data_IF_815864653030
#
_entry.id   IF_815864653030
#
_cell.length_a   1.000
_cell.length_b   1.000
_cell.length_c   1.000
_cell.angle_alpha   90.00
_cell.angle_beta   90.00
_cell.angle_gamma   90.00
#
_symmetry.space_group_name_H-M   'P 1'
#
loop_
_entity.id
_entity.type
_entity.pdbx_description
1 polymer ?
#
# COMPACT_ATOMS: atom_id res chain seq x y z
N UNK A 1 23.10 16.39 26.76
CA UNK A 1 22.35 15.19 27.52
C UNK A 1 21.17 16.08 28.46
N UNK A 2 21.49 16.50 29.10
CA UNK A 2 20.17 16.83 30.02
C UNK A 2 18.76 17.62 29.70
N UNK A 3 19.42 18.48 28.69
CA UNK A 3 18.18 18.69 27.43
C UNK A 3 17.23 17.92 26.71
N UNK A 4 18.16 16.87 26.46
CA UNK A 4 17.13 15.72 26.06
C UNK A 4 16.22 15.21 26.79
N UNK A 5 16.60 15.01 28.07
CA UNK A 5 16.02 13.85 28.84
C UNK A 5 14.71 15.10 29.66
N UNK A 6 14.95 16.31 29.69
CA UNK A 6 13.94 17.20 30.00
C UNK A 6 12.71 16.96 28.80
N UNK A 7 13.01 16.98 27.70
CA UNK A 7 12.11 17.27 26.81
C UNK A 7 11.09 15.65 26.24
N UNK A 8 11.35 14.77 27.28
CA UNK A 8 11.22 13.64 26.89
C UNK A 8 10.03 13.20 28.15
N UNK A 9 9.53 14.19 28.46
CA UNK A 9 8.30 14.06 29.84
C UNK A 9 6.98 14.74 28.95
N UNK A 10 6.02 14.11 29.56
CA UNK A 10 4.95 15.01 29.17
C UNK A 10 4.63 16.39 29.37
N UNK A 11 3.68 17.32 29.15
CA UNK A 11 3.68 18.37 29.44
C UNK A 11 3.20 18.67 30.93
N UNK A 12 1.94 17.77 31.52
CA UNK A 12 1.56 17.49 32.12
C UNK A 12 1.90 17.28 33.68
N UNK A 13 3.47 17.07 33.47
CA UNK A 13 4.68 16.64 34.43
C UNK A 13 5.13 18.01 34.96
N UNK A 14 5.21 19.01 34.31
CA UNK A 14 5.72 19.96 34.14
C UNK A 14 5.29 20.86 34.71
N UNK A 15 3.71 20.78 34.07
CA UNK A 15 2.51 21.81 34.67
C UNK A 15 2.42 21.07 35.91
N UNK A 16 2.12 20.08 36.48
CA UNK A 16 2.28 19.67 37.89
C UNK A 16 3.45 20.19 38.82
N UNK A 17 4.58 19.94 37.78
CA UNK A 17 5.43 20.65 39.14
C UNK A 17 5.32 21.59 39.01
N UNK A 18 5.14 23.10 38.47
CA UNK A 18 4.75 24.48 38.68
C UNK A 18 4.10 24.31 39.77
N UNK A 19 2.49 23.55 39.64
CA UNK A 19 1.62 23.99 40.72
C UNK A 19 1.70 23.58 42.02
N UNK A 20 2.59 22.25 41.94
CA UNK A 20 3.27 21.72 43.55
C UNK A 20 4.15 22.82 44.10
N UNK A 21 4.95 23.70 43.36
CA UNK A 21 6.13 24.54 43.74
C UNK A 21 5.11 25.77 45.01
N UNK A 22 3.68 26.04 44.80
CA UNK A 22 3.20 26.58 45.57
C UNK A 22 3.28 26.45 46.79
N UNK A 23 2.13 25.46 47.23
CA UNK A 23 1.94 25.18 48.55
C UNK A 23 3.59 24.79 49.48
N UNK A 24 4.61 24.09 48.80
CA UNK A 24 6.30 24.01 49.14
C UNK A 24 6.61 25.63 49.70
N UNK A 25 6.55 26.30 48.82
CA UNK A 25 6.78 27.89 48.89
C UNK A 25 6.65 28.65 50.10
N UNK A 26 4.58 28.60 50.33
CA UNK A 26 3.60 28.90 50.75
C UNK A 26 4.31 27.97 52.53
N UNK A 27 4.46 26.88 52.31
CA UNK A 27 4.57 26.24 53.68
C UNK A 27 6.40 27.03 54.40
N UNK A 28 7.27 27.49 53.39
CA UNK A 28 8.57 27.84 53.93
C UNK A 28 8.57 29.05 54.09
N UNK A 29 7.81 29.60 53.91
CA UNK A 29 7.48 31.17 53.47
C UNK A 29 6.89 31.19 55.63
N UNK A 30 5.76 30.30 55.88
CA UNK A 30 5.19 29.87 57.31
C UNK A 30 5.93 29.84 58.13
N UNK A 31 7.49 29.19 58.01
CA UNK A 31 8.60 29.32 58.94
C UNK A 31 9.49 30.32 58.94
N UNK A 32 9.23 31.31 58.15
CA UNK A 32 10.13 32.17 58.56
C UNK A 32 9.43 33.32 59.45
N UNK A 33 9.89 34.13 60.20
CA UNK A 33 10.20 35.03 61.34
C UNK A 33 9.26 36.21 60.70
N UNK A 34 8.86 36.77 61.86
CA UNK A 34 6.97 38.02 61.41
C UNK A 34 7.95 39.12 60.69
N UNK A 35 9.71 39.29 61.09
CA UNK A 35 10.11 40.40 60.76
C UNK A 35 10.93 40.75 59.14
N UNK A 36 10.35 38.90 58.65
CA UNK A 36 10.79 39.32 57.51
C UNK A 36 10.01 40.06 56.57
N UNK A 37 8.58 40.19 56.65
CA UNK A 37 7.83 40.59 56.17
C UNK A 37 7.65 42.50 56.62
N UNK A 38 7.17 42.87 55.42
CA UNK A 38 6.45 44.34 55.47
C UNK A 38 5.85 44.83 56.90
N UNK A 39 5.98 45.77 57.84
CA UNK A 39 5.25 46.42 59.01
C UNK A 39 3.82 45.99 58.30
N UNK A 40 2.93 46.47 57.48
CA UNK A 40 1.85 46.11 56.77
C UNK A 40 0.93 44.68 56.44
N UNK A 41 1.72 43.96 56.16
CA UNK A 41 1.72 42.59 55.59
C UNK A 41 1.09 41.64 56.54
N UNK A 42 -0.04 41.41 56.27
CA UNK A 42 -0.76 40.37 57.02
C UNK A 42 -0.59 38.80 56.97
N UNK A 43 0.34 38.72 57.09
CA UNK A 43 1.46 37.10 57.00
C UNK A 43 1.15 36.25 58.02
N UNK A 44 -0.19 36.30 57.97
CA UNK A 44 -0.75 35.64 60.23
C UNK A 44 -0.75 33.76 59.64
N UNK A 45 -1.58 33.20 58.70
CA UNK A 45 -1.93 31.75 58.22
C UNK A 45 -1.01 31.37 57.15
N UNK A 46 -1.49 29.97 57.28
CA UNK A 46 -0.90 29.44 55.71
C UNK A 46 -1.49 29.87 54.22
N UNK A 47 -2.64 30.57 54.50
CA UNK A 47 -3.27 31.20 53.34
C UNK A 47 -3.11 31.90 52.76
N UNK A 48 -2.41 32.74 53.36
CA UNK A 48 -1.76 34.35 53.17
C UNK A 48 -0.59 34.08 52.71
N UNK A 49 0.29 32.99 53.20
CA UNK A 49 1.47 32.59 52.75
C UNK A 49 1.54 32.09 51.51
N UNK A 50 0.70 31.33 51.27
CA UNK A 50 0.02 30.45 49.65
C UNK A 50 -0.16 31.49 48.49
N UNK A 51 -1.14 32.76 48.79
CA UNK A 51 -1.51 33.69 48.19
C UNK A 51 -0.21 34.58 47.79
N UNK A 52 0.22 34.96 48.79
CA UNK A 52 1.98 35.42 48.71
C UNK A 52 2.54 34.37 47.40
N UNK A 53 2.54 33.32 47.54
CA UNK A 53 3.66 32.42 46.88
C UNK A 53 2.72 32.49 45.36
N UNK A 54 1.48 32.02 45.56
CA UNK A 54 0.49 32.57 43.80
C UNK A 54 0.98 33.57 43.51
N UNK A 55 0.98 34.91 44.09
CA UNK A 55 1.03 36.14 43.04
C UNK A 55 2.34 36.08 42.83
N UNK A 56 3.74 35.69 43.43
CA UNK A 56 4.98 35.39 43.37
C UNK A 56 5.16 34.82 42.23
N UNK A 57 4.96 33.28 42.06
CA UNK A 57 5.34 32.43 41.15
C UNK A 57 4.60 32.77 39.30
N UNK A 58 3.37 33.33 40.11
CA UNK A 58 2.64 33.92 38.63
C UNK A 58 3.01 35.24 37.97
N UNK A 59 4.22 35.96 38.96
CA UNK A 59 4.63 37.16 38.09
C UNK A 59 3.82 38.14 37.97
N UNK A 60 2.68 38.24 39.14
CA UNK A 60 1.27 39.42 39.33
C UNK A 60 2.20 40.26 40.30
N UNK A 61 2.75 39.99 41.40
CA UNK A 61 3.74 40.86 42.23
C UNK A 61 2.61 42.01 42.80
N UNK A 62 1.56 42.07 43.53
CA UNK A 62 0.68 43.19 44.02
C UNK A 62 1.66 44.06 44.78
N UNK A 63 2.72 43.79 45.26
CA UNK A 63 3.52 44.71 46.18
C UNK A 63 2.79 44.68 47.78
N UNK A 64 1.64 44.16 47.88
CA UNK A 64 0.67 44.24 49.32
C UNK A 64 1.66 43.61 50.43
N UNK A 65 2.34 42.43 49.78
CA UNK A 65 3.47 42.08 50.83
C UNK A 65 4.98 42.03 50.00
N UNK A 66 5.77 42.25 50.96
CA UNK A 66 7.09 42.15 50.20
C UNK A 66 8.18 42.11 51.67
N UNK A 67 9.10 40.99 51.11
CA UNK A 67 10.51 40.40 52.10
C UNK A 67 11.57 41.69 52.27
N UNK A 68 11.75 42.02 53.79
CA UNK A 68 12.16 43.30 53.80
C UNK A 68 13.84 42.13 53.92
N UNK A 69 14.01 41.49 54.40
CA UNK A 69 15.23 40.78 54.93
C UNK A 69 15.72 40.02 53.86
N UNK A 70 16.93 39.95 53.92
CA UNK A 70 18.20 39.22 52.77
C UNK A 70 17.31 37.46 52.46
N UNK A 71 17.46 37.12 53.24
CA UNK A 71 16.93 35.70 53.56
C UNK A 71 15.58 35.17 52.77
N UNK A 72 14.39 36.13 53.09
CA UNK A 72 13.39 36.47 52.26
C UNK A 72 13.31 36.77 50.92
N UNK A 73 14.22 37.95 50.45
CA UNK A 73 14.40 38.15 49.15
C UNK A 73 15.02 37.51 48.72
N UNK A 74 15.89 36.48 48.82
CA UNK A 74 16.62 34.75 48.36
C UNK A 74 15.29 33.99 47.88
N UNK A 75 14.85 33.55 48.69
CA UNK A 75 14.22 32.74 48.87
C UNK A 75 12.68 33.33 47.61
N UNK A 76 12.11 34.21 47.71
CA UNK A 76 11.36 35.21 46.34
C UNK A 76 11.93 34.69 45.18
N UNK A 77 13.28 35.48 45.25
CA UNK A 77 14.10 35.28 43.57
C UNK A 77 14.15 34.03 43.27
N UNK A 78 14.52 32.69 44.22
CA UNK A 78 14.49 30.91 43.61
C UNK A 78 12.89 31.07 43.53
N UNK A 79 12.11 31.45 44.30
CA UNK A 79 10.67 31.06 43.58
C UNK A 79 9.83 31.56 42.46
N UNK A 80 10.23 32.67 42.39
CA UNK A 80 9.85 33.04 41.05
C UNK A 80 11.05 32.73 39.58
N UNK A 81 12.34 32.56 40.23
CA UNK A 81 13.34 31.97 38.56
C UNK A 81 12.55 30.73 38.33
N UNK A 82 12.28 29.60 39.52
CA UNK A 82 11.81 28.14 39.30
C UNK A 82 10.70 28.66 38.70
N UNK A 83 9.47 29.62 39.02
CA UNK A 83 8.36 29.39 38.25
C UNK A 83 8.50 29.93 36.85
N UNK A 84 9.25 30.82 36.42
CA UNK A 84 9.52 31.27 34.90
C UNK A 84 10.41 29.50 34.11
N UNK A 85 11.08 29.15 34.51
CA UNK A 85 11.67 27.99 34.11
C UNK A 85 10.86 26.74 34.23
N UNK A 86 9.78 26.77 35.02
CA UNK A 86 8.79 25.15 34.78
C UNK A 86 7.64 25.81 33.86
N UNK A 87 7.05 27.29 33.93
CA UNK A 87 6.52 27.54 32.91
C UNK A 87 7.10 27.31 31.70
N UNK A 88 8.13 27.75 31.49
CA UNK A 88 8.95 28.01 30.62
C UNK A 88 9.35 26.73 29.35
N UNK A 89 9.67 25.49 30.85
CA UNK A 89 9.88 24.10 30.03
C UNK A 89 8.26 23.59 29.79
N UNK A 90 6.93 23.63 30.36
CA UNK A 90 5.54 23.27 30.16
C UNK A 90 5.23 23.88 28.38
N UNK A 91 5.68 24.87 28.42
CA UNK A 91 5.23 25.32 27.21
C UNK A 91 5.70 24.71 26.45
N UNK A 92 7.71 24.48 25.92
CA UNK A 92 7.90 24.19 25.39
C UNK A 92 7.42 22.90 25.08
N UNK A 93 7.42 22.28 26.13
CA UNK A 93 6.81 20.05 25.75
C UNK A 93 5.62 20.58 25.18
N UNK A 94 5.21 21.43 25.49
CA UNK A 94 2.83 21.47 25.34
C UNK A 94 3.82 21.89 23.01
N UNK A 95 3.89 23.05 22.83
CA UNK A 95 5.05 22.92 21.68
C UNK A 95 5.21 22.20 20.72
N UNK A 96 6.39 20.93 21.52
CA UNK A 96 6.54 19.84 20.78
C UNK A 96 5.70 18.91 20.51
N UNK A 97 4.65 18.47 21.75
CA UNK A 97 4.21 17.75 21.44
C UNK A 97 2.75 18.24 20.67
N UNK A 98 2.47 19.31 19.71
CA UNK A 98 2.26 20.04 19.19
C UNK A 98 2.37 19.61 17.63
N UNK A 99 3.54 20.10 17.76
CA UNK A 99 4.33 19.90 16.17
C UNK A 99 4.37 18.70 15.64
N UNK A 100 4.32 17.65 16.89
CA UNK A 100 4.28 16.64 16.70
C UNK A 100 3.23 15.43 15.51
N UNK A 101 2.29 16.04 16.63
CA UNK A 101 0.59 15.32 15.96
C UNK A 101 0.34 16.65 14.77
N UNK A 102 0.70 17.47 14.60
CA UNK A 102 0.59 18.14 13.09
C UNK A 102 1.49 17.01 12.23
N UNK A 103 2.68 17.43 12.30
CA UNK A 103 3.85 16.57 11.23
C UNK A 103 3.08 15.23 11.22
N UNK A 104 2.34 14.34 12.03
CA UNK A 104 1.95 12.91 11.92
C UNK A 104 0.74 13.26 11.06
N UNK A 105 0.21 14.15 11.01
CA UNK A 105 -1.69 14.28 10.59
C UNK A 105 -1.11 14.90 8.96
N UNK A 106 -0.05 15.79 8.58
CA UNK A 106 0.20 15.62 7.70
C UNK A 106 0.96 14.48 7.26
N UNK A 107 2.23 14.00 7.48
CA UNK A 107 2.37 12.47 6.76
C UNK A 107 1.05 11.43 6.48
N UNK A 108 0.33 11.44 7.02
CA UNK A 108 -0.69 10.92 6.74
C UNK A 108 -1.69 11.20 5.82
N UNK A 109 -2.13 12.51 5.68
CA UNK A 109 -3.21 13.06 4.43
C UNK A 109 -1.65 13.14 3.46
N UNK A 110 -0.60 13.44 3.51
CA UNK A 110 0.57 13.16 2.18
C UNK A 110 0.08 11.61 1.71
N UNK A 111 0.55 10.66 2.26
CA UNK A 111 0.79 9.46 2.20
C UNK A 111 -1.01 9.06 1.57
N UNK A 112 -2.00 9.65 2.29
CA UNK A 112 -3.39 8.96 1.53
C UNK A 112 -3.24 9.97 0.27
N UNK A 113 -3.10 11.07 -0.06
CA UNK A 113 -2.41 11.81 -1.59
C UNK A 113 -2.00 10.85 -2.56
N UNK A 114 -0.59 10.42 -1.86
CA UNK A 114 0.07 9.64 -3.31
C UNK A 114 -0.61 8.69 -3.32
N UNK A 115 -1.50 8.01 -2.42
CA UNK A 115 -2.46 6.47 -2.49
C UNK A 115 -3.46 7.24 -3.43
N UNK A 116 -4.08 7.86 -3.50
CA UNK A 116 -5.12 8.13 -4.32
C UNK A 116 -4.54 8.63 -5.84
N UNK A 117 -3.47 9.06 -5.87
CA UNK A 117 -3.10 9.61 -7.17
C UNK A 117 -2.09 8.34 -7.84
N UNK A 118 -2.02 7.32 -6.87
CA UNK A 118 -1.48 5.78 -7.54
C UNK A 118 -3.08 5.00 -7.84
N UNK A 119 -4.01 5.62 -6.92
CA UNK A 119 -5.11 4.84 -7.51
C UNK A 119 -6.12 5.45 -9.09
N UNK A 120 -5.92 6.49 -8.84
CA UNK A 120 -6.41 6.89 -9.91
C UNK A 120 -5.57 7.00 -11.41
N UNK A 121 -4.41 6.81 -11.12
CA UNK A 121 -3.49 6.28 -12.37
C UNK A 121 -3.85 4.68 -13.08
N UNK A 122 -3.99 3.63 -11.58
CA UNK A 122 -4.13 2.35 -11.80
C UNK A 122 -5.62 2.24 -12.38
N UNK A 123 -6.85 3.21 -12.07
CA UNK A 123 -7.95 2.91 -12.46
C UNK A 123 -7.96 3.12 -14.16
N UNK A 124 -7.10 4.53 -14.74
CA UNK A 124 -6.73 5.05 -15.57
C UNK A 124 -6.16 3.72 -17.03
N UNK A 125 -4.92 3.19 -16.12
CA UNK A 125 -4.12 2.15 -16.89
C UNK A 125 -5.27 1.02 -16.84
N UNK A 126 -6.00 0.58 -15.60
CA UNK A 126 -6.78 -0.40 -16.46
C UNK A 126 -8.14 -0.45 -17.25
N UNK A 127 -8.47 0.87 -17.20
CA UNK A 127 -9.70 1.23 -18.59
C UNK A 127 -8.71 0.67 -20.20
N UNK A 128 -7.61 1.06 -19.87
CA UNK A 128 -6.43 0.62 -21.46
C UNK A 128 -6.55 -0.96 -21.55
N UNK A 129 -6.43 -1.66 -19.84
CA UNK A 129 -5.92 -3.19 -20.19
C UNK A 129 -7.10 -4.03 -20.43
N UNK A 130 -8.13 -3.58 -19.98
CA UNK A 130 -9.52 -3.95 -19.99
C UNK A 130 -9.83 -4.51 -21.57
N UNK A 131 -10.33 -4.03 -22.15
CA UNK A 131 -10.39 -4.15 -23.65
C UNK A 131 -9.54 -5.11 -24.11
N UNK A 132 -8.39 -5.26 -23.38
CA UNK A 132 -6.74 -6.12 -24.13
C UNK A 132 -7.29 -7.63 -23.56
N UNK A 133 -7.48 -7.38 -22.18
CA UNK A 133 -8.37 -8.73 -21.36
C UNK A 133 -9.49 -9.34 -22.05
N UNK A 134 -10.35 -8.63 -21.92
CA UNK A 134 -11.95 -9.11 -23.36
C UNK A 134 -11.02 -9.84 -24.64
N UNK A 135 -10.39 -8.93 -25.51
CA UNK A 135 -9.68 -9.72 -26.72
C UNK A 135 -8.74 -11.06 -26.30
N UNK A 136 -8.32 -10.56 -25.30
CA UNK A 136 -7.69 -12.34 -24.40
C UNK A 136 -8.62 -13.64 -24.42
N UNK A 137 -9.57 -13.05 -23.48
CA UNK A 137 -10.68 -13.80 -23.45
C UNK A 137 -11.10 -14.47 -24.46
N UNK A 138 -11.56 -13.92 -25.25
CA UNK A 138 -11.58 -14.38 -26.58
C UNK A 138 -10.70 -15.37 -27.35
N UNK A 139 -9.26 -15.16 -26.87
CA UNK A 139 -8.59 -16.04 -27.76
C UNK A 139 -8.71 -17.48 -27.31
N UNK A 140 -8.64 -17.42 -26.03
CA UNK A 140 -8.55 -18.38 -25.10
C UNK A 140 -10.29 -19.34 -25.36
N UNK A 141 -10.77 -18.46 -25.22
CA UNK A 141 -12.26 -19.17 -25.54
C UNK A 141 -12.23 -19.56 -27.06
N UNK A 142 -11.08 -19.73 -27.95
CA UNK A 142 -11.41 -19.97 -29.28
C UNK A 142 -10.33 -21.51 -28.93
N UNK A 143 -9.50 -21.49 -28.19
CA UNK A 143 -8.57 -22.52 -28.44
C UNK A 143 -8.98 -23.49 -27.36
N UNK A 144 -10.12 -23.24 -26.01
CA UNK A 144 -10.89 -24.18 -25.48
C UNK A 144 -11.91 -24.69 -25.26
N UNK A 145 -12.43 -24.26 -26.81
CA UNK A 145 -13.82 -24.55 -26.76
C UNK A 145 -13.46 -25.23 -28.72
N UNK A 146 -14.12 -26.22 -29.07
CA UNK A 146 -13.95 -27.09 -30.13
C UNK A 146 -14.53 -26.00 -31.03
N UNK A 147 -14.57 -26.16 -32.79
CA UNK A 147 -14.98 -25.43 -33.60
C UNK A 147 -16.12 -25.50 -33.54
N UNK A 148 -16.60 -26.78 -33.55
CA UNK A 148 -18.22 -27.52 -33.59
C UNK A 148 -18.68 -26.63 -32.84
N UNK A 149 -18.59 -26.43 -31.44
CA UNK A 149 -19.30 -25.63 -30.36
C UNK A 149 -19.36 -24.46 -30.23
N UNK A 150 -18.45 -23.58 -30.91
CA UNK A 150 -18.07 -22.03 -30.65
C UNK A 150 -19.28 -21.40 -31.05
N UNK A 151 -19.73 -20.50 -30.25
CA UNK A 151 -20.87 -19.44 -30.40
C UNK A 151 -20.99 -18.11 -29.66
N UNK A 152 -20.30 -16.92 -30.61
CA UNK A 152 -19.83 -15.87 -30.32
C UNK A 152 -20.67 -14.90 -29.68
N UNK A 153 -22.28 -15.47 -30.29
CA UNK A 153 -23.32 -14.90 -28.85
C UNK A 153 -23.06 -15.07 -27.21
N UNK A 154 -22.08 -15.84 -27.00
CA UNK A 154 -21.94 -16.16 -25.81
C UNK A 154 -20.77 -16.35 -25.71
N UNK A 155 -19.97 -15.57 -24.89
CA UNK A 155 -18.59 -16.28 -24.92
C UNK A 155 -18.23 -16.76 -23.62
N UNK A 156 -17.87 -17.88 -23.03
CA UNK A 156 -17.71 -18.17 -21.55
C UNK A 156 -16.31 -18.85 -21.94
N UNK A 157 -16.12 -18.27 -21.10
CA UNK A 157 -14.47 -19.74 -20.73
C UNK A 157 -14.48 -20.94 -20.01
N UNK A 158 -13.58 -21.91 -20.59
CA UNK A 158 -14.27 -23.05 -20.76
C UNK A 158 -12.68 -23.59 -19.53
N UNK A 159 -13.34 -23.31 -18.03
CA UNK A 159 -12.06 -23.70 -16.67
C UNK A 159 -11.75 -24.85 -16.92
N UNK A 160 -12.90 -25.56 -17.40
CA UNK A 160 -12.74 -27.46 -17.41
C UNK A 160 -12.20 -27.76 -18.54
N UNK A 161 -11.63 -26.74 -19.17
CA UNK A 161 -11.35 -27.77 -20.93
C UNK A 161 -10.42 -28.88 -20.53
N UNK A 162 -10.37 -29.61 -21.60
CA UNK A 162 -9.52 -30.97 -21.85
C UNK A 162 -8.48 -30.76 -23.17
N UNK A 163 -7.53 -31.28 -23.18
CA UNK A 163 -6.23 -30.86 -23.84
C UNK A 163 -6.62 -31.16 -25.32
N UNK A 164 -7.57 -32.01 -25.27
CA UNK A 164 -8.13 -32.19 -26.91
C UNK A 164 -9.05 -31.67 -27.45
N UNK A 165 -9.19 -30.85 -26.51
CA UNK A 165 -10.31 -29.07 -26.77
C UNK A 165 -9.80 -28.19 -27.84
N UNK A 166 -8.05 -28.04 -27.55
CA UNK A 166 -6.78 -27.51 -28.76
C UNK A 166 -6.77 -28.06 -29.95
N UNK A 167 -7.78 -29.22 -30.55
CA UNK A 167 -7.39 -29.56 -31.56
C UNK A 167 -7.78 -28.62 -32.95
N UNK A 168 -8.26 -27.81 -32.56
CA UNK A 168 -8.50 -26.45 -33.18
C UNK A 168 -7.81 -25.66 -33.38
N UNK A 169 -6.67 -25.32 -32.65
CA UNK A 169 -5.89 -23.88 -32.58
C UNK A 169 -5.20 -23.75 -34.07
N UNK A 170 -5.13 -24.82 -34.94
CA UNK A 170 -4.38 -24.24 -36.49
C UNK A 170 -5.72 -23.46 -37.22
N UNK A 171 -6.50 -23.65 -37.15
CA UNK A 171 -7.67 -23.21 -37.65
C UNK A 171 -7.74 -21.63 -37.46
N UNK A 172 -8.56 -21.01 -38.80
CA UNK A 172 -8.85 -19.63 -38.64
C UNK A 172 -10.25 -19.43 -37.84
N UNK A 173 -9.47 -18.48 -37.44
CA UNK A 173 -10.72 -17.52 -36.16
C UNK A 173 -12.09 -17.59 -37.24
N UNK A 174 -13.09 -17.88 -36.41
CA UNK A 174 -14.69 -17.39 -36.64
C UNK A 174 -15.24 -16.00 -36.24
N UNK A 175 -14.41 -15.13 -35.88
CA UNK A 175 -14.44 -14.25 -35.60
C UNK A 175 -14.52 -13.05 -36.63
N UNK A 176 -15.66 -12.65 -37.25
CA UNK A 176 -15.72 -11.54 -38.22
C UNK A 176 -14.81 -10.12 -38.12
N UNK A 177 -14.88 -10.07 -36.63
CA UNK A 177 -13.48 -8.55 -37.04
C UNK A 177 -11.92 -9.07 -36.73
N UNK A 178 -11.68 -10.47 -37.19
CA UNK A 178 -10.74 -10.79 -37.06
C UNK A 178 -9.84 -10.82 -38.27
N UNK A 179 -8.59 -10.86 -38.81
CA UNK A 179 -7.69 -11.18 -39.73
C UNK A 179 -8.13 -12.35 -40.46
N UNK A 180 -8.79 -12.60 -41.65
CA UNK A 180 -8.95 -13.96 -42.14
C UNK A 180 -8.05 -14.64 -42.59
N UNK A 181 -6.73 -14.16 -42.16
CA UNK A 181 -5.24 -14.95 -42.86
C UNK A 181 -4.73 -15.46 -41.32
N UNK A 182 -5.37 -15.03 -39.97
CA UNK A 182 -4.37 -15.58 -39.09
C UNK A 182 -5.47 -16.78 -38.07
N UNK A 183 -5.04 -17.64 -38.15
CA UNK A 183 -5.29 -18.77 -37.08
C UNK A 183 -5.65 -18.10 -35.90
N UNK A 184 -6.21 -19.08 -34.69
CA UNK A 184 -6.66 -19.22 -33.55
C UNK A 184 -5.14 -18.87 -32.74
N UNK A 185 -4.27 -19.92 -32.94
CA UNK A 185 -3.11 -19.43 -31.76
C UNK A 185 -2.16 -18.55 -32.39
N UNK A 186 -2.07 -17.95 -33.36
CA UNK A 186 -1.45 -17.01 -33.88
C UNK A 186 -2.23 -15.49 -33.05
N UNK A 187 -3.52 -15.24 -33.00
CA UNK A 187 -4.45 -14.36 -32.18
C UNK A 187 -4.13 -14.92 -30.77
N UNK A 188 -3.92 -15.63 -30.46
CA UNK A 188 -4.06 -16.08 -28.77
C UNK A 188 -2.43 -15.67 -28.44
N UNK A 189 -1.16 -15.72 -29.33
CA UNK A 189 -0.04 -15.33 -28.90
C UNK A 189 0.30 -13.56 -29.34
N UNK A 190 -0.34 -13.12 -30.22
CA UNK A 190 -0.23 -11.69 -30.23
C UNK A 190 -1.43 -11.15 -29.24
N UNK A 191 -2.49 -11.18 -28.93
CA UNK A 191 -3.05 -10.58 -27.87
C UNK A 191 -2.03 -10.92 -26.26
N UNK A 192 -1.82 -12.00 -26.38
CA UNK A 192 -0.75 -12.48 -24.80
C UNK A 192 -0.14 -11.29 -25.32
N UNK A 193 0.73 -11.25 -25.87
CA UNK A 193 2.43 -10.54 -25.86
C UNK A 193 1.45 -9.09 -25.89
N UNK A 194 0.28 -8.72 -26.20
CA UNK A 194 0.08 -7.18 -26.06
C UNK A 194 -0.24 -7.00 -24.84
N UNK A 195 -0.81 -7.34 -23.95
CA UNK A 195 -1.32 -7.61 -22.47
C UNK A 195 -0.13 -7.87 -21.60
N UNK A 196 0.98 -8.86 -21.72
CA UNK A 196 2.11 -8.80 -20.98
C UNK A 196 3.02 -7.33 -21.58
N UNK A 197 3.01 -6.86 -22.31
CA UNK A 197 3.62 -5.41 -22.66
C UNK A 197 2.53 -4.37 -21.76
N UNK A 198 1.55 -4.04 -21.73
CA UNK A 198 0.78 -3.01 -20.76
C UNK A 198 0.85 -3.95 -19.49
N UNK A 199 1.18 -5.05 -18.97
CA UNK A 199 1.45 -5.51 -17.57
C UNK A 199 2.23 -4.70 -17.05
N UNK A 200 3.46 -5.38 -17.69
CA UNK A 200 5.43 -4.95 -17.45
C UNK A 200 5.07 -3.40 -17.28
N UNK A 201 4.33 -2.26 -18.32
CA UNK A 201 3.97 -0.97 -18.36
C UNK A 201 3.12 -0.66 -17.09
N UNK A 202 2.37 -1.38 -16.68
CA UNK A 202 1.58 -1.01 -15.32
C UNK A 202 2.39 -1.28 -14.35
N UNK A 203 3.54 -1.83 -14.13
CA UNK A 203 4.25 -2.51 -13.07
C UNK A 203 5.54 -1.62 -12.82
N UNK A 204 6.00 -1.22 -14.09
CA UNK A 204 6.60 -0.21 -14.21
C UNK A 204 6.55 1.24 -13.60
N UNK A 205 4.84 1.75 -14.25
CA UNK A 205 4.61 3.49 -14.11
C UNK A 205 3.73 3.73 -12.81
N UNK A 206 3.22 2.33 -12.19
CA UNK A 206 2.49 2.80 -11.36
C UNK A 206 3.44 2.01 -9.63
N UNK A 207 2.97 2.43 -8.50
CA UNK A 207 3.59 1.97 -7.29
C UNK A 207 2.16 1.39 -6.92
N UNK A 208 2.46 0.05 -7.17
CA UNK A 208 1.56 -1.35 -6.69
C UNK A 208 1.87 -1.86 -5.09
N UNK A 209 2.86 -1.01 -4.48
CA UNK A 209 2.60 -1.33 -3.35
C UNK A 209 1.52 -1.38 -2.00
N UNK A 210 0.43 -0.48 -2.51
CA UNK A 210 -0.92 -0.27 -1.97
C UNK A 210 -1.55 -1.75 -2.19
N UNK A 211 -1.34 -1.98 -3.13
CA UNK A 211 -1.99 -3.28 -4.25
C UNK A 211 -1.71 -4.47 -4.31
N UNK A 212 -0.84 -5.15 -3.02
CA UNK A 212 -0.26 -6.13 -3.27
C UNK A 212 -0.14 -7.22 -3.89
N UNK A 213 -1.70 -7.97 -4.18
CA UNK A 213 -2.39 -9.02 -4.82
C UNK A 213 -2.54 -8.28 -6.12
N UNK A 214 -2.20 -7.34 -6.57
CA UNK A 214 -2.63 -7.03 -8.54
C UNK A 214 -1.21 -7.20 -8.81
N UNK A 215 -0.31 -6.68 -7.76
CA UNK A 215 1.63 -6.90 -8.26
C UNK A 215 2.02 -8.53 -8.43
N UNK A 216 2.13 -8.95 -7.59
CA UNK A 216 1.68 -10.59 -7.39
C UNK A 216 1.35 -11.55 -8.74
N UNK A 217 0.05 -10.54 -8.66
CA UNK A 217 -0.80 -11.54 -10.03
C UNK A 217 -0.43 -11.68 -11.74
N UNK A 218 0.50 -9.91 -11.51
CA UNK A 218 0.68 -9.41 -12.73
C UNK A 218 2.10 -10.02 -12.95
N UNK A 219 3.29 -9.92 -11.59
CA UNK A 219 4.29 -10.64 -11.72
C UNK A 219 4.23 -11.93 -12.11
N UNK A 220 3.37 -12.63 -11.27
CA UNK A 220 3.26 -14.14 -11.73
C UNK A 220 2.61 -14.60 -13.21
N UNK A 221 2.02 -13.42 -13.56
CA UNK A 221 1.84 -13.63 -14.82
C UNK A 221 2.71 -13.52 -16.20
N UNK A 222 3.40 -12.45 -15.72
CA UNK A 222 4.07 -12.18 -17.12
C UNK A 222 5.68 -13.41 -16.73
N UNK A 223 5.35 -14.21 -15.39
CA UNK A 223 6.75 -15.08 -15.21
C UNK A 223 6.25 -16.26 -15.94
N UNK A 224 5.22 -16.70 -15.75
CA UNK A 224 4.42 -17.60 -16.25
C UNK A 224 4.26 -17.32 -17.96
N UNK A 225 4.09 -16.84 -18.33
CA UNK A 225 4.34 -16.50 -19.83
C UNK A 225 5.35 -16.63 -20.68
N UNK A 226 6.64 -16.67 -19.60
CA UNK A 226 7.56 -16.29 -20.21
C UNK A 226 8.27 -17.90 -19.88
N UNK A 227 8.27 -18.47 -18.37
CA UNK A 227 8.47 -20.08 -18.21
C UNK A 227 7.92 -21.28 -19.14
N UNK A 228 6.23 -20.59 -19.78
CA UNK A 228 5.75 -22.00 -20.75
C UNK A 228 5.62 -20.83 -22.02
N UNK A 229 6.46 -19.90 -22.26
CA UNK A 229 6.82 -18.99 -23.99
C UNK A 229 7.46 -20.52 -25.22
N UNK A 230 6.16 -21.55 -25.62
CA UNK A 230 6.49 -22.45 -26.50
C UNK A 230 5.65 -21.82 -27.67
N UNK A 231 5.51 -20.47 -27.78
CA UNK A 231 5.18 -19.42 -29.32
C UNK A 231 5.98 -20.15 -30.87
N UNK A 232 7.09 -19.80 -30.81
CA UNK A 232 8.35 -20.23 -31.89
C UNK A 232 7.94 -21.47 -32.48
N UNK A 233 8.10 -22.19 -31.35
CA UNK A 233 7.71 -23.94 -31.51
C UNK A 233 6.58 -24.16 -32.46
N UNK A 234 5.73 -23.41 -31.61
CA UNK A 234 4.28 -23.94 -31.89
C UNK A 234 3.92 -23.47 -33.55
N UNK A 235 4.42 -21.88 -33.78
CA UNK A 235 4.47 -21.14 -35.06
C UNK A 235 4.97 -21.92 -36.10
N UNK A 236 6.18 -22.32 -35.72
CA UNK A 236 7.56 -22.87 -36.61
C UNK A 236 6.04 -24.07 -37.31
N UNK A 237 5.38 -24.85 -36.74
CA UNK A 237 4.84 -25.64 -37.38
C UNK A 237 4.51 -25.59 -38.40
N UNK A 238 4.16 -24.19 -38.71
CA UNK A 238 2.93 -23.98 -40.33
C UNK A 238 4.00 -24.10 -41.05
N UNK A 239 5.58 -24.30 -40.92
CA UNK A 239 6.99 -24.15 -41.87
C UNK A 239 7.06 -25.76 -42.05
N UNK A 240 6.53 -26.86 -41.30
CA UNK A 240 7.10 -28.06 -41.16
C UNK A 240 6.36 -29.05 -42.16
N UNK A 241 6.83 -29.98 -42.16
CA UNK A 241 6.42 -30.85 -43.06
C UNK A 241 7.03 -32.23 -42.33
N UNK A 242 5.82 -33.51 -41.71
CA UNK A 242 6.41 -34.53 -41.12
C UNK A 242 5.94 -35.73 -42.18
N UNK A 243 7.06 -35.97 -43.35
CA UNK A 243 6.84 -36.99 -44.39
C UNK A 243 5.91 -36.11 -45.56
N UNK A 244 4.78 -36.85 -45.61
CA UNK A 244 3.76 -36.25 -46.62
C UNK A 244 2.57 -35.43 -46.29
N UNK A 245 2.75 -35.35 -45.04
CA UNK A 245 1.63 -34.35 -44.20
C UNK A 245 2.33 -33.05 -43.64
N UNK A 246 1.37 -31.54 -44.08
CA UNK A 246 1.92 -30.94 -42.81
C UNK A 246 1.59 -31.10 -41.20
N UNK A 247 2.73 -30.70 -40.67
CA UNK A 247 3.13 -30.79 -39.21
C UNK A 247 1.54 -29.87 -38.19
N UNK A 248 0.93 -29.01 -38.77
CA UNK A 248 -0.20 -28.31 -38.35
C UNK A 248 -1.67 -29.77 -38.46
N UNK A 249 -1.17 -30.13 -39.63
CA UNK A 249 -2.65 -31.47 -39.54
C UNK A 249 -2.32 -32.64 -38.92
N UNK A 250 -0.98 -32.77 -38.74
CA UNK A 250 -0.87 -34.05 -37.67
C UNK A 250 -0.56 -33.59 -36.31
N UNK A 251 -0.68 -32.49 -35.79
CA UNK A 251 -0.34 -32.43 -34.45
C UNK A 251 -1.59 -32.11 -34.21
N UNK A 252 -2.80 -31.57 -34.95
CA UNK A 252 -4.17 -31.32 -34.53
C UNK A 252 -4.92 -32.88 -34.43
N UNK A 253 -4.26 -33.48 -35.40
CA UNK A 253 -5.08 -35.40 -35.69
C UNK A 253 -4.21 -35.69 -34.23
N UNK A 254 -2.94 -35.50 -33.61
CA UNK A 254 -2.40 -35.50 -33.00
C UNK A 254 -3.41 -35.58 -31.05
N UNK A 255 -3.57 -34.43 -31.10
CA UNK A 255 -3.78 -33.35 -30.03
C UNK A 255 -5.71 -33.81 -30.03
N UNK A 256 -6.39 -34.59 -30.88
CA UNK A 256 -7.82 -34.55 -30.86
C UNK A 256 -8.34 -36.03 -30.31
N UNK A 257 -6.85 -36.67 -30.68
CA UNK A 257 -6.42 -38.23 -29.87
C UNK A 257 -5.87 -38.68 -28.96
N UNK A 258 -5.97 -37.40 -28.16
CA UNK A 258 -4.80 -37.55 -27.34
C UNK A 258 -5.86 -37.93 -25.92
N UNK A 259 -5.01 -39.53 -25.42
CA UNK A 259 -5.26 -40.72 -24.18
C UNK A 259 -4.44 -40.39 -23.10
N UNK A 260 -2.95 -39.96 -23.47
CA UNK A 260 -1.74 -39.81 -22.87
C UNK A 260 -1.64 -39.36 -21.31
N UNK A 261 -0.79 -39.47 -20.33
CA UNK A 261 -0.75 -38.65 -19.30
C UNK A 261 0.19 -37.13 -19.84
N UNK A 262 -0.86 -36.11 -19.61
CA UNK A 262 -0.03 -34.80 -19.65
C UNK A 262 0.92 -34.62 -18.49
N UNK A 263 2.15 -35.05 -19.19
CA UNK A 263 3.90 -34.79 -18.58
C UNK A 263 5.02 -34.43 -19.37
N UNK A 264 5.97 -33.73 -19.09
CA UNK A 264 6.78 -33.64 -19.93
C UNK A 264 8.11 -34.70 -20.21
N UNK A 265 8.16 -35.18 -20.96
CA UNK A 265 8.88 -35.80 -21.92
C UNK A 265 10.47 -35.33 -22.42
N UNK A 266 11.95 -36.24 -22.48
CA UNK A 266 12.79 -35.54 -22.78
C UNK A 266 12.33 -35.73 -24.54
N UNK A 267 12.91 -35.23 -25.23
CA UNK A 267 13.15 -34.98 -26.81
C UNK A 267 11.59 -35.68 -27.23
N UNK A 268 10.23 -34.62 -26.37
CA UNK A 268 8.80 -34.83 -26.78
C UNK A 268 8.30 -33.62 -27.27
N UNK A 269 7.73 -34.13 -28.67
CA UNK A 269 7.46 -33.01 -29.42
C UNK A 269 5.65 -32.24 -28.52
N UNK A 270 5.43 -32.80 -28.00
CA UNK A 270 3.80 -32.59 -27.53
C UNK A 270 4.22 -31.72 -26.44
N UNK A 271 5.84 -31.53 -25.97
CA UNK A 271 5.75 -30.96 -24.52
C UNK A 271 5.24 -29.62 -24.93
N UNK A 272 5.25 -29.10 -26.35
CA UNK A 272 5.25 -27.27 -26.99
C UNK A 272 3.75 -27.24 -26.35
N UNK A 273 2.92 -28.43 -26.68
CA UNK A 273 1.33 -28.25 -26.33
C UNK A 273 0.74 -28.58 -25.12
N UNK A 274 1.53 -29.03 -24.44
CA UNK A 274 1.26 -29.71 -22.70
C UNK A 274 2.09 -28.08 -22.15
N UNK A 275 3.10 -27.70 -22.83
CA UNK A 275 2.91 -26.07 -21.88
C UNK A 275 2.17 -24.89 -22.27
N UNK A 276 1.40 -25.27 -23.09
CA UNK A 276 0.73 -24.53 -23.83
C UNK A 276 -0.78 -24.44 -23.06
N UNK A 277 -1.28 -25.52 -22.94
CA UNK A 277 -2.30 -26.01 -21.61
C UNK A 277 -1.86 -25.77 -20.70
N UNK A 278 -0.87 -25.75 -20.09
CA UNK A 278 -0.86 -25.25 -18.80
C UNK A 278 -0.96 -23.66 -18.90
N UNK A 279 -0.17 -23.26 -19.95
CA UNK A 279 -0.43 -21.65 -19.20
C UNK A 279 -2.12 -20.85 -19.91
N UNK A 280 -2.29 -21.78 -20.74
CA UNK A 280 -4.25 -21.16 -20.73
C UNK A 280 -4.44 -21.40 -19.69
N UNK A 281 -4.88 -22.35 -18.77
CA UNK A 281 -5.19 -22.95 -17.69
C UNK A 281 -4.59 -21.49 -16.82
N UNK A 282 -3.59 -21.00 -16.53
CA UNK A 282 -3.28 -20.05 -15.54
C UNK A 282 -3.28 -18.89 -16.09
N UNK A 283 -3.64 -18.72 -17.67
CA UNK A 283 -4.36 -17.44 -18.03
C UNK A 283 -5.51 -17.05 -17.16
N UNK A 284 -6.36 -18.30 -17.32
CA UNK A 284 -7.64 -18.46 -17.55
C UNK A 284 -7.81 -17.51 -15.58
N UNK A 285 -7.01 -18.20 -14.47
CA UNK A 285 -7.36 -18.11 -13.50
C UNK A 285 -6.47 -16.53 -12.90
N UNK A 286 -5.57 -16.14 -13.88
CA UNK A 286 -5.26 -14.63 -13.80
C UNK A 286 -6.29 -13.56 -14.11
N UNK A 287 -6.90 -14.11 -15.37
CA UNK A 287 -8.22 -13.40 -15.52
C UNK A 287 -8.80 -12.85 -14.20
N UNK A 288 -9.12 -13.70 -13.95
CA UNK A 288 -10.35 -14.10 -13.13
C UNK A 288 -9.83 -13.10 -11.47
N UNK A 289 -8.68 -13.24 -11.54
CA UNK A 289 -8.31 -12.42 -9.95
C UNK A 289 -7.98 -11.03 -10.36
N UNK A 290 -7.57 -11.05 -11.80
CA UNK A 290 -7.18 -9.50 -11.59
C UNK A 290 -8.56 -9.08 -11.94
N UNK A 291 -10.01 -9.14 -12.75
CA UNK A 291 -10.84 -8.37 -12.60
C UNK A 291 -11.39 -8.40 -11.29
N UNK A 292 -11.55 -9.12 -10.16
CA UNK A 292 -12.11 -9.38 -9.06
C UNK A 292 -11.32 -8.18 -8.07
N UNK A 293 -10.11 -8.35 -7.99
CA UNK A 293 -9.46 -7.39 -7.71
C UNK A 293 -9.37 -5.75 -7.90
N UNK A 294 -9.13 -5.78 -9.96
CA UNK A 294 -9.99 -3.95 -9.84
C UNK A 294 -11.10 -4.11 -9.56
N UNK A 295 -12.21 -4.68 -9.60
CA UNK A 295 -13.62 -4.16 -9.13
C UNK A 295 -13.37 -4.02 -7.45
N UNK A 296 -12.68 -4.47 -6.24
CA UNK A 296 -12.70 -3.56 -5.29
C UNK A 296 -12.34 -2.49 -5.76
N UNK A 297 -11.39 -2.12 -6.20
CA UNK A 297 -11.00 -1.06 -6.13
C UNK A 297 -11.88 -0.41 -6.80
N UNK A 298 -12.60 -0.12 -7.58
CA UNK A 298 -13.77 0.57 -7.92
C UNK A 298 -14.77 0.82 -7.06
N UNK A 299 -15.17 0.27 -6.35
CA UNK A 299 -15.98 0.30 -4.82
C UNK A 299 -15.74 1.06 -4.39
#
# INVERSE_FOLDING_TARGET
MVMRYLNNKSPLFWGILYFLIIPVFATVFLFLPTETWSANSDLENWWDCLYFSMVTITTLGFGDIAPITTLGRLLVAIETVSGVLFIGLFLNALSLQQSKIISEEEKKKHEENIREKERAKLLRHYKLIEPIINEFIIAIYEITTPLSNRNFAKIIINENFHFNDMSDLYYQSLKLASNPTKTVIHNYYEVQNKLCHNIERLLLEIDLSYWKNIEIACLNFLQKCNELDYSDSILGNFKIKLGNQKAIDYYSAVIKKYTGKLQYRQSNTMNQFIALYELIKYNIRFIEEIRQDFDKIKA
#
